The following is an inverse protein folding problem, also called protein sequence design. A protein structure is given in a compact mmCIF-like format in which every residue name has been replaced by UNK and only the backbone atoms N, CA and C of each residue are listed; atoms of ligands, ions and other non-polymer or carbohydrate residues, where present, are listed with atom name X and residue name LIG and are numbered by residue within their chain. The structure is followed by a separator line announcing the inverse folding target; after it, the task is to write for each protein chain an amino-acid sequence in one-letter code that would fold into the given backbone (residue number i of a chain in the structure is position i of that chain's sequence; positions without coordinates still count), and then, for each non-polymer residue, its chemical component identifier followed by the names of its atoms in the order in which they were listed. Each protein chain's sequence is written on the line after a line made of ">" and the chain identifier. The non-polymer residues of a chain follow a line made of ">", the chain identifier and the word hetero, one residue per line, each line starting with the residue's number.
data_IF_217937099496
#
_entry.id   IF_217937099496
#
_cell.length_a   1.000
_cell.length_b   1.000
_cell.length_c   1.000
_cell.angle_alpha   90.00
_cell.angle_beta   90.00
_cell.angle_gamma   90.00
#
_symmetry.space_group_name_H-M   'P 1'
#
loop_
_entity.id
_entity.type
_entity.pdbx_description
1 polymer ?
#
# COMPACT_ATOMS: atom_id res chain seq x y z
N UNK A 1 -1.80 -16.42 0.89
CA UNK A 1 -1.59 -16.14 -0.73
C UNK A 1 -2.28 -15.06 -1.14
N UNK A 2 -2.04 -14.55 -2.25
CA UNK A 2 -1.79 -13.37 -2.71
C UNK A 2 -3.22 -12.96 -3.59
N UNK A 3 -4.06 -12.30 -3.88
CA UNK A 3 -5.32 -11.99 -4.57
C UNK A 3 -4.93 -11.68 -5.57
N UNK A 4 -6.00 -11.23 -6.81
CA UNK A 4 -5.51 -11.16 -7.64
C UNK A 4 -5.49 -9.71 -8.18
N UNK A 5 -5.30 -8.80 -7.23
CA UNK A 5 -4.99 -7.56 -7.85
C UNK A 5 -3.26 -7.19 -7.98
N UNK A 6 -2.43 -8.35 -7.32
CA UNK A 6 -1.01 -8.18 -7.00
C UNK A 6 -0.29 -8.70 -8.66
N UNK A 7 -0.67 -9.44 -9.53
CA UNK A 7 -0.41 -9.43 -11.10
C UNK A 7 -0.66 -8.28 -11.74
N UNK A 8 -1.61 -7.38 -11.83
CA UNK A 8 -2.20 -6.44 -11.95
C UNK A 8 -1.23 -5.42 -11.79
N UNK A 9 -0.72 -5.16 -10.57
CA UNK A 9 0.28 -4.04 -9.67
C UNK A 9 1.12 -4.35 -10.75
N UNK A 10 2.02 -6.06 -10.54
CA UNK A 10 3.12 -5.90 -11.40
C UNK A 10 3.78 -5.76 -12.64
N UNK A 11 2.25 -5.98 -13.42
CA UNK A 11 2.18 -5.65 -14.59
C UNK A 11 2.22 -4.41 -15.00
N UNK A 12 1.38 -3.48 -14.35
CA UNK A 12 1.58 -1.75 -14.30
C UNK A 12 2.45 -1.21 -13.58
N UNK A 13 3.40 -1.76 -12.34
CA UNK A 13 4.29 -1.11 -12.05
C UNK A 13 5.74 -1.77 -11.29
N UNK A 14 5.41 -2.86 -11.57
CA UNK A 14 6.76 -3.79 -11.25
C UNK A 14 7.99 -3.17 -11.73
N UNK A 15 8.49 -2.96 -10.87
CA UNK A 15 10.02 -2.40 -11.50
C UNK A 15 10.22 -1.69 -12.88
N UNK A 16 8.81 -0.22 -12.89
CA UNK A 16 8.92 0.04 -14.07
C UNK A 16 9.54 1.79 -13.86
N UNK A 17 9.57 2.28 -12.64
CA UNK A 17 9.29 3.08 -12.44
C UNK A 17 10.53 3.05 -10.81
N UNK A 18 11.51 4.39 -10.66
CA UNK A 18 12.14 4.59 -9.70
C UNK A 18 11.59 4.70 -8.58
N UNK A 19 10.98 5.65 -8.55
CA UNK A 19 9.87 6.46 -7.30
C UNK A 19 8.48 5.29 -6.44
N UNK A 20 8.34 4.32 -7.83
CA UNK A 20 6.97 3.76 -7.49
C UNK A 20 8.17 2.12 -7.13
N UNK A 21 8.04 1.60 -5.80
CA UNK A 21 9.09 0.18 -5.63
C UNK A 21 7.81 -0.25 -5.56
N UNK A 22 7.69 -1.21 -6.77
CA UNK A 22 6.39 -2.32 -7.10
C UNK A 22 7.18 -3.85 -6.82
N UNK A 23 7.36 -4.47 -5.89
CA UNK A 23 7.94 -5.77 -6.20
C UNK A 23 7.66 -6.89 -5.91
N UNK A 24 7.47 -8.01 -6.95
CA UNK A 24 6.55 -9.32 -6.96
C UNK A 24 7.49 -9.60 -5.60
N UNK A 25 7.95 -11.62 -5.99
CA UNK A 25 8.67 -12.22 -4.62
C UNK A 25 9.75 -11.19 -4.44
N UNK A 26 9.97 -10.43 -2.92
CA UNK A 26 11.18 -10.72 -2.70
C UNK A 26 11.85 -12.02 -2.66
N UNK A 27 13.51 -11.51 -3.30
CA UNK A 27 13.95 -12.95 -3.58
C UNK A 27 14.49 -13.16 -2.21
N UNK A 28 14.66 -14.36 -1.87
CA UNK A 28 14.51 -15.35 -0.70
C UNK A 28 15.91 -14.97 -0.44
N UNK A 29 16.38 -13.70 0.07
CA UNK A 29 17.43 -13.70 1.05
C UNK A 29 17.22 -14.33 2.57
N UNK A 30 18.15 -14.85 2.94
CA UNK A 30 18.41 -15.22 4.56
C UNK A 30 17.25 -14.44 5.26
N UNK A 31 16.14 -14.86 6.13
CA UNK A 31 15.05 -14.02 5.96
C UNK A 31 14.75 -12.86 6.87
N UNK A 32 16.34 -12.51 7.64
CA UNK A 32 16.84 -11.65 8.38
C UNK A 32 17.11 -10.34 7.49
N UNK A 33 18.09 -10.53 6.12
CA UNK A 33 17.88 -9.72 5.75
C UNK A 33 17.08 -9.14 4.39
N UNK A 34 15.93 -10.05 4.30
CA UNK A 34 14.68 -9.50 3.18
C UNK A 34 13.39 -8.39 4.44
N UNK A 35 13.67 -9.09 5.59
CA UNK A 35 12.46 -8.74 6.47
C UNK A 35 13.74 -7.16 6.45
N UNK A 36 15.07 -6.47 6.81
CA UNK A 36 15.34 -5.66 7.03
C UNK A 36 15.11 -4.77 5.82
N UNK A 37 14.90 -5.46 4.64
CA UNK A 37 15.29 -4.57 3.26
C UNK A 37 13.54 -3.79 3.39
N UNK A 38 12.61 -5.18 3.46
CA UNK A 38 11.11 -4.75 3.46
C UNK A 38 10.51 -3.52 4.37
N UNK A 39 11.37 -3.85 5.59
CA UNK A 39 10.74 -2.25 6.70
C UNK A 39 12.01 -1.20 6.11
N UNK A 40 12.88 -1.49 6.01
CA UNK A 40 13.51 -0.03 4.79
C UNK A 40 12.81 0.38 3.82
N UNK A 41 12.20 -0.39 2.97
CA UNK A 41 11.21 0.18 1.98
C UNK A 41 9.96 1.14 2.68
N UNK A 42 9.44 0.28 3.66
CA UNK A 42 8.28 0.88 4.53
C UNK A 42 8.54 2.38 5.13
N UNK A 43 9.38 2.30 5.74
CA UNK A 43 9.81 3.16 6.44
C UNK A 43 10.01 4.87 6.22
N UNK A 44 10.62 4.13 4.26
CA UNK A 44 11.36 5.28 3.40
C UNK A 44 10.48 5.71 2.25
N UNK A 45 8.82 4.84 2.69
CA UNK A 45 8.24 5.72 1.62
C UNK A 45 6.96 6.26 1.98
N UNK A 46 6.28 7.21 1.07
CA UNK A 46 5.41 8.03 1.88
C UNK A 46 3.82 7.40 2.11
N UNK A 47 3.85 6.24 1.06
CA UNK A 47 2.74 5.61 0.66
C UNK A 47 3.20 4.04 0.67
N UNK A 48 1.49 3.14 1.32
CA UNK A 48 2.57 1.94 1.03
C UNK A 48 1.00 0.74 0.55
N UNK A 49 1.13 0.16 -0.14
CA UNK A 49 -0.08 -0.60 -1.24
C UNK A 49 -0.18 -1.41 -0.54
N UNK A 50 -1.74 -1.33 -0.22
CA UNK A 50 -2.56 -2.44 0.70
C UNK A 50 -3.44 -2.90 -0.47
N UNK A 51 -3.51 -3.24 -1.43
CA UNK A 51 -4.27 -4.18 -2.40
C UNK A 51 -5.34 -4.71 -1.78
N UNK A 52 -6.31 -5.51 -1.71
CA UNK A 52 -7.05 -6.47 -1.85
C UNK A 52 -6.72 -8.09 -1.87
N UNK A 53 -6.79 -8.98 -0.87
CA UNK A 53 -6.51 -10.34 -0.67
C UNK A 53 -7.06 -11.19 -0.72
N UNK A 54 -7.11 -12.10 -0.42
CA UNK A 54 -8.31 -13.33 -0.83
C UNK A 54 -8.67 -13.40 1.03
N UNK A 55 -8.05 -12.83 1.55
CA UNK A 55 -8.25 -12.84 3.24
C UNK A 55 -9.03 -11.62 3.46
N UNK A 56 -9.64 -11.21 4.42
CA UNK A 56 -10.76 -10.41 4.78
C UNK A 56 -9.90 -9.19 5.30
N UNK A 57 -8.86 -9.31 5.98
CA UNK A 57 -7.75 -8.85 6.47
C UNK A 57 -6.71 -9.22 6.49
N UNK A 58 -5.51 -7.70 5.91
CA UNK A 58 -4.25 -8.04 5.76
C UNK A 58 -3.36 -7.00 6.37
N UNK A 59 -2.47 -8.18 7.00
CA UNK A 59 -1.64 -7.51 7.83
C UNK A 59 -0.59 -6.09 7.72
N UNK A 60 -0.95 -5.93 6.17
CA UNK A 60 -0.41 -4.74 5.40
C UNK A 60 -0.54 -3.75 5.87
N UNK A 61 -1.99 -3.40 6.29
CA UNK A 61 -2.42 -2.26 6.82
C UNK A 61 -1.75 -1.90 7.91
N UNK A 62 -1.77 -3.08 9.16
CA UNK A 62 -1.31 -2.39 10.10
C UNK A 62 0.47 -2.24 9.83
N UNK A 63 1.14 -3.07 9.45
CA UNK A 63 2.57 -3.00 8.70
C UNK A 63 2.56 -1.11 8.98
N UNK A 64 2.14 -1.13 7.54
CA UNK A 64 2.14 0.41 7.31
C UNK A 64 1.26 1.24 8.18
N UNK A 65 0.59 1.41 8.75
CA UNK A 65 0.24 2.37 10.02
C UNK A 65 1.97 2.09 11.54
N UNK A 66 2.10 1.16 11.52
CA UNK A 66 3.40 1.11 12.12
C UNK A 66 5.06 1.20 12.01
N UNK A 67 4.45 1.65 10.89
CA UNK A 67 6.11 2.47 9.91
C UNK A 67 5.49 3.47 9.25
N UNK A 68 4.67 4.48 9.60
CA UNK A 68 4.40 5.73 9.13
C UNK A 68 4.38 5.61 7.94
N UNK A 69 3.29 4.76 7.48
CA UNK A 69 3.72 4.95 5.50
C UNK A 69 1.91 4.74 5.47
N UNK A 70 1.69 5.96 5.12
CA UNK A 70 0.43 5.96 4.55
C UNK A 70 -0.68 4.93 3.75
N UNK A 71 -1.38 4.02 4.40
CA UNK A 71 -2.19 3.25 3.80
C UNK A 71 -2.51 3.57 2.15
N UNK A 72 -2.16 2.73 1.72
CA UNK A 72 -3.42 3.07 0.43
C UNK A 72 -4.43 1.27 -0.05
N UNK A 73 -5.34 2.04 0.28
CA UNK A 73 -6.40 0.73 0.13
C UNK A 73 -6.62 0.74 -1.52
N UNK A 74 -6.51 -0.82 -2.00
CA UNK A 74 -7.01 -1.17 -3.61
C UNK A 74 -7.77 -2.03 -3.30
N UNK A 75 -9.12 -1.65 -3.54
CA UNK A 75 -10.43 -2.46 -3.26
C UNK A 75 -11.56 -1.79 -3.63
N UNK A 76 -12.46 -2.54 -4.83
CA UNK A 76 -13.99 -1.40 -4.95
C UNK A 76 -14.71 -1.78 -3.83
N UNK A 77 -15.21 -2.72 -2.74
CA UNK A 77 -15.34 -2.94 -1.72
C UNK A 77 -14.86 -3.26 -0.48
N UNK A 78 -14.15 -2.76 -0.19
CA UNK A 78 -13.10 -2.91 1.50
C UNK A 78 -14.44 -2.10 2.16
N UNK A 79 -14.64 -2.63 3.38
CA UNK A 79 -15.39 -2.32 4.97
C UNK A 79 -14.32 -2.86 5.78
N UNK A 80 -13.88 -1.05 6.24
CA UNK A 80 -12.70 -1.32 7.45
C UNK A 80 -12.85 -1.93 8.58
N UNK A 81 -11.89 -2.20 9.21
CA UNK A 81 -12.76 -2.63 10.61
C UNK A 81 -12.65 -1.67 11.50
N UNK A 82 -13.66 -1.85 12.33
CA UNK A 82 -14.14 -0.32 13.06
C UNK A 82 -14.60 1.34 12.64
N UNK A 83 -15.16 1.01 11.29
CA UNK A 83 -15.13 2.31 10.37
C UNK A 83 -16.35 3.07 11.22
N UNK A 84 -17.48 2.13 12.29
CA UNK A 84 -18.35 3.44 13.06
C UNK A 84 -17.37 4.19 14.00
N UNK A 85 -16.66 3.76 14.52
CA UNK A 85 -15.52 4.37 15.43
C UNK A 85 -14.17 5.30 14.94
N UNK A 86 -13.52 4.65 13.91
CA UNK A 86 -12.67 5.07 13.29
C UNK A 86 -12.78 6.14 11.41
N UNK A 87 -12.21 7.03 12.01
CA UNK A 87 -12.19 7.76 10.67
C UNK A 87 -11.08 6.98 9.55
N UNK A 88 -11.63 5.89 8.89
CA UNK A 88 -10.21 5.63 7.64
C UNK A 88 -9.74 6.21 6.92
N UNK A 89 -10.70 7.32 6.26
CA UNK A 89 -10.34 8.53 5.51
C UNK A 89 -9.32 9.80 6.05
N UNK A 90 -9.31 9.69 7.14
CA UNK A 90 -8.04 10.48 8.03
C UNK A 90 -6.62 10.10 7.85
N UNK A 91 -6.89 9.13 7.70
CA UNK A 91 -5.25 8.32 7.73
C UNK A 91 -4.60 7.38 6.79
N UNK A 92 -6.04 7.21 5.94
CA UNK A 92 -5.23 6.32 4.74
C UNK A 92 -5.49 7.00 3.05
N UNK A 93 -5.59 6.16 1.78
CA UNK A 93 -5.95 6.92 0.63
C UNK A 93 -6.74 5.62 0.26
N UNK A 94 -8.04 5.66 -0.21
CA UNK A 94 -8.64 4.28 -1.07
C UNK A 94 -8.31 4.76 -2.34
N UNK A 95 -8.16 3.55 -3.48
CA UNK A 95 -8.12 3.89 -4.47
C UNK A 95 -9.25 2.43 -5.30
N UNK A 96 -10.09 2.98 -6.55
CA UNK A 96 -10.41 1.69 -7.12
C UNK A 96 -9.64 0.92 -7.83
N UNK A 97 -10.01 -0.22 -7.90
CA UNK A 97 -9.27 -1.09 -8.46
C UNK A 97 -8.50 -1.11 -9.70
N UNK A 98 -9.63 0.19 -10.96
CA UNK A 98 -9.78 0.24 -12.00
C UNK A 98 -8.86 1.51 -12.41
N UNK A 99 -8.49 2.01 -11.23
CA UNK A 99 -7.12 3.48 -10.94
C UNK A 99 -5.65 2.60 -11.00
N UNK A 100 -5.25 1.38 -10.75
CA UNK A 100 -4.69 1.21 -10.45
C UNK A 100 -3.40 1.41 -11.82
N UNK A 101 -3.43 1.82 -13.13
CA UNK A 101 -2.77 2.30 -13.88
C UNK A 101 -2.75 3.94 -13.50
N UNK A 102 -3.34 4.73 -12.47
CA UNK A 102 -3.45 6.09 -12.15
C UNK A 102 -2.53 6.50 -11.16
N UNK A 103 -2.05 5.19 -10.35
CA UNK A 103 -1.21 4.72 -9.06
C UNK A 103 -0.80 5.95 -8.70
N UNK A 104 0.43 6.16 -9.48
CA UNK A 104 1.28 7.41 -9.30
C UNK A 104 0.73 8.98 -9.10
N UNK A 105 -0.41 9.41 -10.71
CA UNK A 105 -0.81 10.21 -10.11
C UNK A 105 -1.96 10.55 -9.28
N UNK A 106 -2.83 9.87 -8.61
CA UNK A 106 -3.77 9.87 -7.62
C UNK A 106 -2.71 10.46 -6.37
N UNK A 107 -1.63 9.31 -6.19
CA UNK A 107 -0.70 9.83 -5.01
C UNK A 107 -0.13 11.20 -5.21
N UNK A 108 0.91 11.39 -5.91
CA UNK A 108 1.36 12.75 -6.61
C UNK A 108 0.33 13.92 -6.08
N UNK A 109 -0.96 13.96 -6.62
CA UNK A 109 -1.81 14.86 -6.45
C UNK A 109 -2.56 15.55 -5.00
N UNK A 110 -2.08 14.79 -4.03
CA UNK A 110 -2.53 14.98 -2.69
C UNK A 110 -1.62 15.58 -2.33
N UNK A 111 -2.25 16.98 -2.10
CA UNK A 111 -1.26 18.39 -1.16
C UNK A 111 -0.64 17.61 -0.16
N UNK A 112 0.54 18.42 0.37
CA UNK A 112 1.43 17.74 1.83
C UNK A 112 0.98 18.33 2.71
N UNK A 113 -0.12 19.19 2.77
CA UNK A 113 -0.88 19.57 4.02
C UNK A 113 -1.98 18.63 4.09
N UNK A 114 -2.25 17.77 3.44
CA UNK A 114 -2.94 16.53 3.59
C UNK A 114 -2.16 15.23 4.05
N UNK A 115 -1.18 14.89 3.29
CA UNK A 115 -0.27 14.34 4.00
C UNK A 115 0.22 13.93 4.93
N UNK A 116 0.64 15.75 5.50
CA UNK A 116 1.30 15.34 6.61
C UNK A 116 -0.13 15.14 8.03
N UNK A 117 -1.35 15.66 7.62
CA UNK A 117 -2.56 14.96 8.60
C UNK A 117 -2.72 13.65 8.39
N UNK A 118 -2.23 13.04 7.86
CA UNK A 118 -2.25 11.07 7.62
C UNK A 118 -1.79 10.39 8.44
N UNK A 119 -0.66 11.07 9.18
CA UNK A 119 0.53 10.31 9.98
C UNK A 119 -0.11 10.57 11.05
#
# INVERSE_FOLDING_TARGET
>A
MHGYLRPILLEHWGNKDPNMKVFGKMPNMPNVKGKLNYIRHMKSSKYCLCPRGYEVNSPRVVEAISYECVPVIISDNFVPPFFEVLNWESFTVFVLEKDIPNLKKILLSIPEKRYLQMQ
#
